data_IF_335341492977
#
_entry.id   IF_335341492977
#
_cell.length_a   1.000
_cell.length_b   1.000
_cell.length_c   1.000
_cell.angle_alpha   90.00
_cell.angle_beta   90.00
_cell.angle_gamma   90.00
#
_symmetry.space_group_name_H-M   'P 1'
#
loop_
_entity.id
_entity.type
_entity.pdbx_description
1 polymer ?
#
# COMPACT_ATOMS: atom_id res chain seq x y z
N UNK A 1 23.68 -13.10 13.33
CA UNK A 1 24.01 -12.09 12.92
C UNK A 1 23.21 -10.99 12.02
N UNK A 2 22.66 -12.15 11.39
CA UNK A 2 21.12 -11.81 10.10
C UNK A 2 20.04 -10.26 10.81
N UNK A 3 19.63 -10.75 11.78
CA UNK A 3 18.68 -9.65 12.43
C UNK A 3 19.44 -7.89 12.38
N UNK A 4 20.11 -8.00 12.48
CA UNK A 4 21.18 -6.63 12.66
C UNK A 4 21.25 -6.15 11.35
N UNK A 5 21.47 -7.02 10.17
CA UNK A 5 21.83 -6.69 9.04
C UNK A 5 20.26 -5.89 8.30
N UNK A 6 19.34 -6.79 8.74
CA UNK A 6 18.33 -6.85 8.42
C UNK A 6 17.47 -5.66 8.84
N UNK A 7 17.68 -5.17 10.09
CA UNK A 7 17.30 -3.85 10.30
C UNK A 7 17.89 -2.52 9.60
N UNK A 8 18.74 -2.78 9.90
CA UNK A 8 19.80 -1.56 9.16
C UNK A 8 19.49 -1.36 7.75
N UNK A 9 18.91 -2.70 6.93
CA UNK A 9 18.67 -2.45 5.43
C UNK A 9 17.59 -1.38 5.64
N UNK A 10 16.76 -2.15 6.76
CA UNK A 10 14.43 -1.65 6.80
C UNK A 10 15.40 0.07 7.03
N UNK A 11 16.46 0.62 7.97
CA UNK A 11 16.22 1.75 8.32
C UNK A 11 16.53 2.39 7.41
N UNK A 12 17.84 2.12 6.20
CA UNK A 12 18.45 2.73 5.23
C UNK A 12 17.34 3.04 4.47
N UNK A 13 15.80 1.91 4.22
CA UNK A 13 15.16 1.82 2.95
C UNK A 13 13.82 3.32 3.47
N UNK A 14 13.43 3.10 4.57
CA UNK A 14 12.85 4.14 5.12
C UNK A 14 13.19 5.66 5.43
N UNK A 15 15.02 5.74 5.39
CA UNK A 15 15.66 7.26 4.90
C UNK A 15 15.47 7.41 3.83
N UNK A 16 15.53 6.51 2.56
CA UNK A 16 15.41 6.87 1.31
C UNK A 16 14.31 7.34 1.01
N UNK A 17 13.38 6.83 1.62
CA UNK A 17 11.44 6.61 1.13
C UNK A 17 11.36 8.53 1.79
N UNK A 18 11.57 8.69 2.83
CA UNK A 18 11.27 10.07 3.90
C UNK A 18 10.89 10.98 3.22
N UNK A 19 12.01 10.59 2.13
CA UNK A 19 12.23 12.74 1.29
C UNK A 19 11.35 12.89 -0.18
N UNK A 20 10.93 11.26 -0.96
CA UNK A 20 10.20 11.44 -1.76
C UNK A 20 9.09 11.58 -1.66
N UNK A 21 8.25 12.38 -2.93
CA UNK A 21 7.11 12.87 -3.90
C UNK A 21 6.29 11.24 -4.11
N UNK A 22 4.78 11.23 -4.24
CA UNK A 22 4.14 10.09 -4.56
C UNK A 22 4.50 9.14 -5.89
N UNK A 23 5.25 10.58 -6.85
CA UNK A 23 5.88 9.81 -7.84
C UNK A 23 6.68 8.75 -7.78
N UNK A 24 7.66 9.60 -7.50
CA UNK A 24 8.68 8.84 -6.81
C UNK A 24 8.75 7.66 -6.41
N UNK A 25 8.24 7.56 -5.60
CA UNK A 25 7.31 6.24 -4.30
C UNK A 25 6.99 5.30 -5.00
N UNK A 26 5.88 5.63 -5.91
CA UNK A 26 5.42 4.76 -7.07
C UNK A 26 6.41 4.15 -7.98
N UNK A 27 7.06 5.07 -8.43
CA UNK A 27 8.42 4.27 -9.14
C UNK A 27 9.21 3.70 -8.65
N UNK A 28 9.66 3.54 -7.56
CA UNK A 28 10.47 2.23 -6.30
C UNK A 28 9.26 1.05 -6.50
N UNK A 29 8.50 1.11 -6.60
CA UNK A 29 7.07 0.04 -6.49
C UNK A 29 6.64 -1.17 -7.63
N UNK A 30 6.67 0.00 -8.87
CA UNK A 30 6.57 -0.79 -9.91
C UNK A 30 7.41 -1.34 -10.36
N UNK A 31 8.84 -0.23 -10.31
CA UNK A 31 10.53 -1.16 -10.66
C UNK A 31 10.47 -2.46 -10.44
N UNK A 32 10.38 -3.60 -11.40
CA UNK A 32 10.68 -5.05 -10.86
C UNK A 32 11.89 -4.83 -10.29
N UNK A 33 12.90 -4.34 -10.53
CA UNK A 33 14.20 -4.51 -9.91
C UNK A 33 14.56 -4.05 -8.05
N UNK A 34 13.62 -3.06 -8.20
CA UNK A 34 13.29 -3.08 -6.64
C UNK A 34 13.33 -4.03 -5.33
N UNK A 35 13.78 -4.05 -4.08
CA UNK A 35 13.91 -5.41 -3.77
C UNK A 35 12.57 -5.07 -2.60
N UNK A 36 11.86 -6.43 -2.16
CA UNK A 36 10.83 -6.36 -1.45
C UNK A 36 11.01 -5.48 -0.36
N UNK A 37 12.09 -5.45 0.99
CA UNK A 37 12.26 -4.30 1.77
C UNK A 37 12.63 -2.42 1.23
N UNK A 38 12.58 -2.46 -0.08
CA UNK A 38 12.49 -0.82 -0.53
C UNK A 38 11.57 -0.30 -1.18
N UNK A 39 10.40 -1.68 -1.61
CA UNK A 39 9.32 -1.44 -2.23
C UNK A 39 8.37 -0.82 -0.97
N UNK A 40 8.26 -2.07 -0.25
CA UNK A 40 7.46 -1.88 1.19
C UNK A 40 7.64 -0.86 2.06
N UNK A 41 8.87 -0.15 2.23
CA UNK A 41 9.59 1.53 2.63
C UNK A 41 8.89 2.13 1.77
N UNK A 42 8.53 2.23 0.98
CA UNK A 42 8.24 3.16 -0.84
C UNK A 42 6.61 3.32 -0.20
N UNK A 43 6.05 1.91 -0.06
CA UNK A 43 4.83 1.50 0.36
C UNK A 43 3.99 1.98 1.09
N UNK A 44 4.77 2.13 2.52
CA UNK A 44 4.91 2.50 4.27
C UNK A 44 4.79 4.19 4.14
N UNK A 45 5.50 4.71 3.08
CA UNK A 45 5.91 5.89 2.75
C UNK A 45 4.55 6.86 2.31
N UNK A 46 3.99 5.93 0.79
CA UNK A 46 2.93 6.85 0.51
C UNK A 46 1.64 6.75 1.50
N UNK A 47 1.55 5.49 2.07
CA UNK A 47 0.24 5.56 3.51
C UNK A 47 0.23 7.01 4.13
N UNK A 48 1.39 7.79 4.47
CA UNK A 48 1.18 8.80 5.15
C UNK A 48 0.78 10.14 4.72
N UNK A 49 0.80 9.81 2.93
CA UNK A 49 0.13 10.78 2.33
C UNK A 49 -1.47 10.64 2.12
N UNK A 50 -2.30 11.84 2.37
CA UNK A 50 -3.50 12.02 2.01
C UNK A 50 -4.22 11.45 0.58
N UNK A 51 -4.84 10.38 0.75
CA UNK A 51 -5.42 9.30 0.16
C UNK A 51 -5.78 10.06 -1.24
N UNK A 52 -6.79 11.09 -0.96
CA UNK A 52 -7.12 12.14 -2.38
C UNK A 52 -5.81 12.74 -3.04
N UNK A 53 -4.30 13.06 -2.55
CA UNK A 53 -3.45 12.98 -3.36
C UNK A 53 -2.53 11.80 -3.84
N UNK A 54 -2.85 10.58 -3.49
CA UNK A 54 -2.26 9.55 -4.21
C UNK A 54 -2.94 8.55 -4.99
N UNK A 55 -4.12 8.81 -5.07
CA UNK A 55 -5.43 8.27 -5.44
C UNK A 55 -5.37 7.54 -6.62
N UNK A 56 -5.65 8.42 -7.62
CA UNK A 56 -4.88 7.77 -9.22
C UNK A 56 -3.38 6.99 -9.00
N UNK A 57 -2.45 7.08 -8.43
CA UNK A 57 -1.23 6.49 -7.99
C UNK A 57 -1.08 5.40 -7.93
N UNK A 58 -2.49 5.00 -6.71
CA UNK A 58 -2.70 3.73 -6.00
C UNK A 58 -3.04 3.13 -7.28
N UNK A 59 -4.06 3.48 -8.24
CA UNK A 59 -4.56 2.71 -9.29
C UNK A 59 -3.98 2.39 -10.07
N UNK A 60 -3.18 3.15 -10.69
CA UNK A 60 -1.86 2.82 -11.71
C UNK A 60 -1.16 1.54 -10.75
N UNK A 61 -1.04 1.41 -10.16
CA UNK A 61 0.12 0.83 -9.14
C UNK A 61 -1.21 -0.64 -9.09
N UNK A 62 -2.25 -0.61 -8.61
CA UNK A 62 -3.02 -1.63 -8.82
C UNK A 62 -3.34 -2.18 -10.18
N UNK A 63 -3.17 -1.57 -11.61
CA UNK A 63 -2.93 -2.13 -12.58
C UNK A 63 -1.56 -2.55 -13.17
N UNK A 64 -0.48 -2.15 -12.41
CA UNK A 64 0.74 -3.03 -12.71
C UNK A 64 0.80 -4.45 -13.09
N UNK A 65 1.51 -4.80 -14.16
CA UNK A 65 1.96 -5.72 -14.27
C UNK A 65 2.21 -6.76 -13.38
N UNK A 66 2.79 -6.42 -12.57
CA UNK A 66 3.76 -7.69 -11.40
C UNK A 66 2.65 -7.89 -10.23
N UNK A 67 2.74 -8.94 -9.87
CA UNK A 67 1.89 -9.54 -8.62
C UNK A 67 2.33 -8.26 -7.68
N UNK A 68 3.31 -8.20 -7.20
CA UNK A 68 4.27 -7.79 -6.21
C UNK A 68 3.99 -5.91 -6.31
N UNK A 69 3.81 -5.44 -7.27
CA UNK A 69 3.48 -4.11 -7.67
C UNK A 69 1.86 -4.01 -6.91
N UNK A 70 1.07 -4.67 -7.60
CA UNK A 70 -0.78 -4.89 -7.50
C UNK A 70 -0.67 -5.65 -5.66
N UNK A 71 0.06 -6.12 -4.92
CA UNK A 71 0.31 -6.56 -3.44
C UNK A 71 0.66 -5.26 -2.47
N UNK A 72 2.09 -4.89 -3.53
CA UNK A 72 2.31 -3.44 -2.41
C UNK A 72 1.13 -2.44 -2.39
N UNK A 73 0.48 -2.38 -3.63
CA UNK A 73 -0.89 -1.37 -3.81
C UNK A 73 -1.78 -1.61 -3.08
N UNK A 74 -2.10 -2.41 -2.98
CA UNK A 74 -3.14 -3.17 -1.52
C UNK A 74 -2.70 -2.81 -0.51
N UNK A 75 -1.61 -3.19 -0.08
CA UNK A 75 -0.72 -2.81 1.14
C UNK A 75 -0.99 -1.52 1.99
N UNK A 76 -0.71 -0.30 0.42
CA UNK A 76 -0.77 1.05 0.93
C UNK A 76 -1.77 1.23 1.64
N UNK A 77 -3.16 0.91 0.57
CA UNK A 77 -4.50 1.26 0.86
C UNK A 77 -5.54 0.31 1.99
N UNK A 78 -4.93 -0.78 2.51
CA UNK A 78 -5.40 -1.43 3.61
C UNK A 78 -4.59 -0.89 4.82
N UNK A 79 -3.75 0.12 5.33
CA UNK A 79 -2.55 0.60 5.93
C UNK A 79 -2.88 2.00 6.28
N UNK A 80 -3.85 3.18 4.97
CA UNK A 80 -3.68 4.46 5.53
C UNK A 80 -3.29 4.90 6.60
N UNK A 81 -2.30 5.94 7.00
CA UNK A 81 -1.87 6.30 7.94
C UNK A 81 -3.01 7.65 8.56
N UNK A 82 -2.81 8.43 7.42
CA UNK A 82 -4.34 9.68 6.86
C UNK A 82 -5.42 9.02 7.09
N UNK A 83 -6.46 10.00 7.60
CA UNK A 83 -7.86 9.66 7.93
C UNK A 83 -8.30 9.34 6.49
N UNK A 84 -9.23 8.58 6.35
CA UNK A 84 -10.07 8.19 5.30
C UNK A 84 -11.30 8.54 5.67
N UNK A 85 -12.30 9.36 4.15
CA UNK A 85 -14.00 9.47 4.59
C UNK A 85 -14.42 8.68 4.45
N UNK A 86 -16.12 8.45 4.36
CA UNK A 86 -16.29 7.29 4.28
C UNK A 86 -16.43 6.37 3.07
N UNK A 87 -16.35 7.89 2.04
CA UNK A 87 -16.76 7.53 0.57
C UNK A 87 -15.55 6.61 0.22
N UNK A 88 -14.35 7.27 0.42
CA UNK A 88 -12.71 6.58 0.02
C UNK A 88 -12.98 4.97 1.02
N UNK A 89 -13.41 4.84 2.29
CA UNK A 89 -13.48 3.70 2.82
C UNK A 89 -13.96 2.78 1.70
N UNK A 90 -15.42 3.04 1.66
CA UNK A 90 -16.52 2.24 0.97
C UNK A 90 -15.80 2.12 -0.78
N UNK A 91 -14.98 3.12 -1.18
CA UNK A 91 -14.10 2.86 -2.79
C UNK A 91 -13.22 1.67 -2.80
N UNK A 92 -12.15 2.03 -1.40
CA UNK A 92 -11.07 1.13 -1.23
C UNK A 92 -11.56 -0.45 -1.22
N UNK A 93 -12.65 -0.49 -0.01
CA UNK A 93 -13.63 -2.12 0.33
C UNK A 93 -13.95 -2.44 -0.94
N UNK A 94 -14.60 -1.06 -1.75
CA UNK A 94 -14.82 -1.97 -3.21
C UNK A 94 -14.13 -2.62 -4.29
N UNK A 95 -13.11 -2.06 -3.89
CA UNK A 95 -11.21 -2.65 -4.94
C UNK A 95 -11.26 -3.20 -4.19
N UNK A 96 -11.21 -4.04 -2.70
CA UNK A 96 -10.55 -5.01 -2.33
C UNK A 96 -11.22 -6.34 -2.88
N UNK A 97 -12.41 -6.24 -2.49
CA UNK A 97 -13.82 -7.33 -2.87
C UNK A 97 -13.46 -7.79 -4.11
N UNK A 98 -13.53 -6.69 -5.02
CA UNK A 98 -13.12 -7.35 -6.12
C UNK A 98 -12.09 -7.80 -6.76
N UNK A 99 -11.13 -7.56 -6.12
CA UNK A 99 -9.62 -8.06 -6.06
C UNK A 99 -9.90 -9.44 -5.67
N UNK A 100 -10.48 -9.70 -4.32
CA UNK A 100 -10.41 -11.23 -4.32
C UNK A 100 -11.47 -12.14 -4.81
N UNK A 101 -12.17 -11.59 -5.76
CA UNK A 101 -13.42 -12.22 -6.69
C UNK A 101 -13.00 -12.80 -8.00
N UNK A 102 -11.38 -11.92 -7.85
CA UNK A 102 -11.01 -11.91 -9.48
C UNK A 102 -9.95 -12.84 -9.22
N UNK A 103 -9.03 -13.17 -10.62
CA UNK A 103 -8.13 -14.28 -11.50
C UNK A 103 -6.92 -14.46 -10.62
N UNK A 104 -6.96 -12.99 -9.36
CA UNK A 104 -5.61 -12.63 -9.08
C UNK A 104 -4.85 -13.95 -8.54
N UNK A 105 -3.50 -13.39 -7.85
CA UNK A 105 -2.52 -13.87 -7.79
C UNK A 105 -2.76 -14.51 -6.12
N UNK A 106 -2.49 -15.09 -5.61
CA UNK A 106 -2.68 -15.85 -3.79
C UNK A 106 -2.18 -14.49 -3.02
N UNK A 107 -0.95 -13.91 -3.25
CA UNK A 107 -0.11 -12.86 -2.64
C UNK A 107 -1.34 -11.74 -2.44
N UNK A 108 -1.48 -10.97 -3.63
CA UNK A 108 -2.52 -9.95 -4.20
C UNK A 108 -3.77 -10.49 -3.34
N UNK A 109 -4.26 -11.56 -2.81
CA UNK A 109 -5.27 -11.88 -2.33
C UNK A 109 -5.29 -11.77 -1.58
N UNK A 110 -4.37 -12.56 -0.07
CA UNK A 110 -3.74 -12.73 0.78
C UNK A 110 -3.69 -11.03 1.63
N UNK A 111 -3.08 -9.97 0.99
CA UNK A 111 -2.88 -9.03 1.14
C UNK A 111 -4.47 -7.89 1.50
N UNK A 112 -5.14 -8.31 0.24
CA UNK A 112 -6.34 -7.53 0.16
C UNK A 112 -7.27 -8.30 1.32
N UNK A 113 -7.24 -9.78 1.88
CA UNK A 113 -8.13 -9.68 3.07
C UNK A 113 -7.47 -9.28 4.13
N UNK A 114 -6.40 -8.81 4.25
CA UNK A 114 -5.78 -8.33 5.20
C UNK A 114 -5.91 -6.49 5.66
N UNK A 115 -6.22 -6.24 4.04
CA UNK A 115 -6.70 -4.55 4.07
C UNK A 115 -7.81 -4.78 4.05
N UNK A 116 -8.82 -5.48 4.27
CA UNK A 116 -10.33 -5.54 4.41
C UNK A 116 -11.02 -5.14 5.62
N UNK A 117 -9.92 -6.26 6.37
CA UNK A 117 -10.47 -6.60 7.90
C UNK A 117 -9.67 -5.12 8.54
N UNK A 118 -8.55 -4.42 8.04
CA UNK A 118 -8.11 -2.98 8.53
C UNK A 118 -8.78 -2.09 8.25
N UNK A 119 -9.89 -1.81 6.85
CA UNK A 119 -10.18 -0.88 6.55
C UNK A 119 -11.65 -0.91 7.57
N UNK A 120 -12.32 -1.97 7.45
CA UNK A 120 -13.52 -2.02 8.29
C UNK A 120 -13.36 -2.08 9.65
N UNK A 121 -12.44 -1.97 10.13
CA UNK A 121 -11.83 -1.83 11.77
C UNK A 121 -11.14 -0.36 11.83
N UNK A 122 -11.09 0.26 10.77
CA UNK A 122 -10.92 2.12 10.94
C UNK A 122 -11.55 2.46 11.77
N UNK A 123 -11.81 3.59 12.46
CA UNK A 123 -12.90 3.88 13.67
C UNK A 123 -13.85 4.80 12.60
N UNK A 124 -14.86 4.69 11.97
CA UNK A 124 -15.83 5.25 11.47
C UNK A 124 -15.85 7.07 12.37
N UNK A 125 -15.27 7.55 11.87
CA UNK A 125 -15.48 9.12 12.36
C UNK A 125 -16.95 9.37 12.00
N UNK A 126 -17.85 9.14 13.22
CA UNK A 126 -19.50 9.15 12.99
C UNK A 126 -19.64 9.08 15.02
N UNK A 127 -19.43 10.17 15.43
CA UNK A 127 -20.71 10.96 16.36
C UNK A 127 -21.58 10.18 16.50
N UNK A 128 -21.63 9.49 18.12
CA UNK A 128 -22.20 9.45 19.47
C UNK A 128 -21.64 10.13 21.10
#
# INVERSE_FOLDING_TARGET
>A
MDRQRQQDEEHQAYLLCRGQNAAQLAGLIADPATGLTLRYAAARALQHLPYAQIEDTVYRLLDGQYAKTRAAAVFVTGQMQTALTPAQTGKIGGTLAAILQSGEKTTVKAESLIALGRVDNQPCGGIF
#
